data_IF_296096130602
#
_entry.id   IF_296096130602
#
_cell.length_a   1.000
_cell.length_b   1.000
_cell.length_c   1.000
_cell.angle_alpha   90.00
_cell.angle_beta   90.00
_cell.angle_gamma   90.00
#
_symmetry.space_group_name_H-M   'P 1'
#
loop_
_entity.id
_entity.type
_entity.pdbx_description
1 polymer ?
#
# COMPACT_ATOMS: atom_id res chain seq x y z
N UNK A 1 -14.38 14.64 9.79
CA UNK A 1 -14.90 13.44 10.24
C UNK A 1 -16.20 12.84 9.22
N UNK A 2 -15.83 11.95 8.00
CA UNK A 2 -16.78 11.30 7.60
C UNK A 2 -17.97 9.89 8.18
N UNK A 3 -18.50 10.64 7.92
CA UNK A 3 -20.05 9.88 8.49
C UNK A 3 -20.91 9.21 7.27
N UNK A 4 -19.86 8.08 7.14
CA UNK A 4 -20.89 7.78 5.69
C UNK A 4 -20.88 6.00 6.08
N UNK A 5 -21.68 5.00 5.52
CA UNK A 5 -21.67 3.29 5.40
C UNK A 5 -20.63 3.13 4.83
N UNK A 6 -19.54 2.07 5.40
CA UNK A 6 -18.99 1.59 3.98
C UNK A 6 -19.40 0.33 3.39
N UNK A 7 -19.63 0.70 2.44
CA UNK A 7 -20.10 -0.25 0.83
C UNK A 7 -19.53 -1.53 0.72
N UNK A 8 -18.48 -1.31 0.22
CA UNK A 8 -17.83 -2.45 -0.06
C UNK A 8 -16.00 -2.63 -0.30
N UNK A 9 -16.31 -4.00 0.43
CA UNK A 9 -14.52 -3.69 0.54
C UNK A 9 -14.26 -4.35 -0.93
N UNK A 10 -12.88 -3.53 -1.63
CA UNK A 10 -12.57 -4.24 -2.95
C UNK A 10 -11.11 -4.47 -2.91
N UNK A 11 -11.15 -6.00 -2.44
CA UNK A 11 -9.91 -6.48 -2.46
C UNK A 11 -9.66 -6.53 -4.46
N UNK A 12 -8.11 -5.60 -5.10
CA UNK A 12 -7.96 -5.82 -6.06
C UNK A 12 -6.84 -6.46 -5.78
N UNK A 13 -6.87 -7.40 -7.28
CA UNK A 13 -5.83 -8.52 -7.45
C UNK A 13 -4.34 -8.40 -6.93
N UNK A 14 -3.46 -6.88 -6.93
CA UNK A 14 -2.97 -6.38 -6.50
C UNK A 14 -2.99 -5.68 -5.05
N UNK A 15 -3.53 -6.36 -4.19
CA UNK A 15 -3.68 -5.73 -2.21
C UNK A 15 -2.32 -6.04 -1.95
N UNK A 16 -1.15 -6.16 -2.10
CA UNK A 16 0.15 -6.00 -1.88
C UNK A 16 1.20 -5.57 -2.52
N UNK A 17 1.98 -5.31 -2.20
CA UNK A 17 3.39 -4.96 -3.38
C UNK A 17 4.33 -4.81 -2.19
N UNK A 18 6.21 -5.21 -2.52
CA UNK A 18 7.13 -5.05 -2.09
C UNK A 18 7.13 -3.36 -2.09
N UNK A 19 7.77 -2.75 -1.07
CA UNK A 19 8.21 -1.53 -0.59
C UNK A 19 9.93 -1.44 -0.18
N UNK A 20 10.42 -0.56 -0.64
CA UNK A 20 11.51 -0.06 -0.09
C UNK A 20 11.97 0.06 1.42
N UNK A 21 12.89 -0.43 1.83
CA UNK A 21 13.32 -0.72 3.74
C UNK A 21 13.38 0.72 3.86
N UNK A 22 14.27 1.78 3.03
CA UNK A 22 14.79 2.80 3.39
C UNK A 22 13.56 4.06 3.16
N UNK A 23 12.92 4.33 2.20
CA UNK A 23 12.01 5.12 1.63
C UNK A 23 10.65 4.50 1.75
N UNK A 24 9.85 3.33 1.83
CA UNK A 24 8.90 2.75 1.76
C UNK A 24 7.99 3.01 0.41
N UNK A 25 8.57 3.49 -0.75
CA UNK A 25 8.66 3.62 -2.19
C UNK A 25 8.28 1.94 -2.25
N UNK A 26 7.25 2.13 -3.58
CA UNK A 26 7.16 0.51 -4.51
C UNK A 26 9.12 0.05 -4.73
N UNK A 27 9.11 -1.31 -4.49
CA UNK A 27 10.13 -1.56 -5.14
C UNK A 27 9.93 -2.77 -5.99
N UNK A 28 11.11 -2.97 -6.72
CA UNK A 28 11.19 -4.00 -7.81
C UNK A 28 12.08 -4.42 -7.63
N UNK A 29 12.17 -5.93 -7.70
CA UNK A 29 13.19 -7.05 -8.10
C UNK A 29 14.44 -6.15 -9.08
N UNK A 30 15.37 -6.27 -8.84
CA UNK A 30 16.36 -6.66 -9.79
C UNK A 30 17.56 -7.27 -9.55
N UNK A 31 17.70 -8.20 -10.31
CA UNK A 31 18.74 -9.39 -9.84
C UNK A 31 18.86 -10.14 -8.49
N UNK A 32 20.00 -9.45 -7.71
CA UNK A 32 19.53 -10.24 -6.51
C UNK A 32 19.88 -8.74 -5.42
N UNK A 33 19.18 -8.26 -5.79
CA UNK A 33 18.66 -6.61 -4.85
C UNK A 33 17.36 -6.42 -5.31
N UNK A 34 16.74 -5.58 -4.77
CA UNK A 34 15.43 -4.32 -4.66
C UNK A 34 15.95 -2.98 -4.95
N UNK A 35 15.09 -2.36 -6.09
CA UNK A 35 15.31 -1.03 -6.60
C UNK A 35 13.88 -0.34 -6.06
N UNK A 36 13.81 0.77 -6.17
CA UNK A 36 12.45 1.98 -5.82
C UNK A 36 12.69 2.99 -6.78
N UNK A 37 11.93 3.68 -6.67
CA UNK A 37 12.33 5.05 -7.54
C UNK A 37 12.92 6.23 -7.42
N UNK A 38 13.30 6.15 -5.92
CA UNK A 38 14.24 7.16 -5.30
C UNK A 38 16.04 6.66 -5.28
N UNK A 39 15.86 5.62 -6.15
CA UNK A 39 17.46 5.31 -6.32
C UNK A 39 18.05 4.64 -5.37
N UNK A 40 17.07 4.44 -4.29
CA UNK A 40 17.32 3.34 -3.21
C UNK A 40 17.98 1.79 -3.80
N UNK A 41 18.89 1.23 -3.76
CA UNK A 41 19.33 -0.43 -3.53
C UNK A 41 19.11 -1.12 -2.57
N UNK A 42 18.46 -1.92 -2.46
CA UNK A 42 18.71 -2.28 -0.84
C UNK A 42 18.44 -4.60 -0.83
N UNK A 43 18.83 -5.17 -0.26
CA UNK A 43 18.88 -6.47 -0.19
C UNK A 43 17.48 -7.03 -0.21
N UNK A 44 16.78 -6.30 0.47
CA UNK A 44 15.84 -6.72 0.91
C UNK A 44 14.77 -5.76 0.90
N UNK A 45 13.51 -6.30 0.90
CA UNK A 45 12.08 -5.50 0.53
C UNK A 45 11.14 -5.94 1.67
N UNK A 46 10.34 -5.01 2.33
CA UNK A 46 9.52 -5.13 2.97
C UNK A 46 7.70 -5.44 2.05
N UNK A 47 7.04 -6.61 2.37
CA UNK A 47 5.78 -6.96 1.79
C UNK A 47 5.24 -5.85 2.48
N UNK A 48 4.20 -4.98 1.91
CA UNK A 48 3.17 -4.00 2.17
C UNK A 48 1.76 -3.88 1.77
N UNK A 49 0.79 -4.08 2.13
CA UNK A 49 -0.74 -4.25 1.98
C UNK A 49 -1.57 -3.20 1.89
N UNK A 50 -2.29 -3.11 0.54
CA UNK A 50 -2.75 -1.86 0.06
C UNK A 50 -4.09 -2.30 -0.08
N UNK A 51 -4.76 -1.92 0.97
CA UNK A 51 -6.50 -2.01 0.78
C UNK A 51 -7.74 -0.59 0.30
N UNK A 52 -8.32 -1.15 -0.39
CA UNK A 52 -9.23 -0.13 -1.26
C UNK A 52 -10.45 -0.49 -0.83
N UNK A 53 -11.10 0.52 -0.03
CA UNK A 53 -12.32 0.59 0.61
C UNK A 53 -12.97 1.76 -0.10
N UNK A 54 -14.46 1.51 -0.47
CA UNK A 54 -15.28 2.66 -1.31
C UNK A 54 -16.16 2.46 -0.14
N UNK A 55 -16.28 4.12 0.25
CA UNK A 55 -17.40 4.46 1.43
C UNK A 55 -18.64 5.04 0.73
N UNK A 56 -19.83 5.51 0.88
CA UNK A 56 -20.69 5.72 0.11
C UNK A 56 -21.95 6.77 1.55
N UNK A 57 -22.20 7.75 0.87
CA UNK A 57 -23.65 8.39 1.55
C UNK A 57 -24.38 8.21 0.84
N UNK A 58 -25.64 9.06 1.09
CA UNK A 58 -26.87 9.29 0.14
C UNK A 58 -26.43 9.94 -0.91
N UNK A 59 -25.63 10.83 -1.72
CA UNK A 59 -25.45 11.24 -2.50
C UNK A 59 -23.65 10.88 -3.52
N UNK A 60 -23.06 10.25 -2.35
CA UNK A 60 -21.55 10.24 -3.18
C UNK A 60 -20.69 8.71 -2.46
N UNK A 61 -19.83 8.62 -3.19
CA UNK A 61 -18.91 7.65 -3.08
C UNK A 61 -17.90 7.80 -3.45
N UNK A 62 -16.56 7.39 -2.51
CA UNK A 62 -15.38 7.44 -2.86
C UNK A 62 -14.45 6.46 -2.17
N UNK A 63 -13.32 6.17 -2.91
CA UNK A 63 -12.40 5.30 -2.54
C UNK A 63 -11.44 5.93 -1.93
N UNK A 64 -10.85 5.39 -0.93
CA UNK A 64 -10.45 5.45 0.13
C UNK A 64 -9.25 4.26 0.13
N UNK A 65 -8.00 4.47 0.15
CA UNK A 65 -6.44 3.53 -0.08
C UNK A 65 -6.14 3.45 1.51
N UNK A 66 -6.08 2.44 1.73
CA UNK A 66 -4.98 2.20 3.02
C UNK A 66 -3.82 1.51 3.20
N UNK A 67 -2.84 2.03 3.99
CA UNK A 67 -1.35 1.26 3.26
C UNK A 67 -1.18 0.78 4.83
N UNK A 68 -0.40 -0.36 5.03
CA UNK A 68 -0.16 -0.85 6.51
C UNK A 68 1.26 0.17 6.42
N UNK A 69 2.12 0.24 7.87
CA UNK A 69 2.56 1.02 8.78
C UNK A 69 3.38 0.11 8.57
N UNK A 70 4.75 0.68 8.16
CA UNK A 70 6.40 0.15 8.57
C UNK A 70 5.70 -0.56 9.76
N UNK A 71 6.18 -1.74 10.73
CA UNK A 71 6.42 -2.35 12.09
C UNK A 71 7.95 -2.23 11.48
N UNK A 72 8.60 -0.93 12.37
CA UNK A 72 9.85 -0.53 12.85
C UNK A 72 10.23 -2.00 13.47
N UNK A 73 11.21 -2.81 13.08
CA UNK A 73 11.81 -4.32 14.05
C UNK A 73 12.25 -3.49 14.97
N UNK A 74 11.89 -2.99 16.34
CA UNK A 74 12.80 -3.15 17.56
C UNK A 74 14.11 -4.17 17.88
#
# INVERSE_FOLDING_TARGET
MFRGKMLRLRIRERWWFLSCDVCTSKAFEDCDAYKCRNSYTTRTATPRYKLAIMAADEGSAVEMVFFTVKMLRV
#
